data_IF_400472109802
#
_entry.id   IF_400472109802
#
_cell.length_a   1.000
_cell.length_b   1.000
_cell.length_c   1.000
_cell.angle_alpha   90.00
_cell.angle_beta   90.00
_cell.angle_gamma   90.00
#
_symmetry.space_group_name_H-M   'P 1'
#
loop_
_entity.id
_entity.type
_entity.pdbx_description
1 polymer ?
#
# COMPACT_ATOMS: atom_id res chain seq x y z
N UNK A 1 0.26 -4.51 11.44
CA UNK A 1 -0.53 -3.84 10.96
C UNK A 1 -1.90 -2.36 11.02
N UNK A 2 -1.85 -1.94 10.39
CA UNK A 2 -2.68 -0.78 10.23
C UNK A 2 -3.73 -0.43 9.33
N UNK A 3 -4.98 0.31 9.36
CA UNK A 3 -6.16 0.56 8.71
C UNK A 3 -5.20 1.21 7.15
N UNK A 4 -5.60 1.05 6.01
CA UNK A 4 -5.41 1.38 4.70
C UNK A 4 -5.48 2.97 4.72
N UNK A 5 -6.48 3.72 5.44
CA UNK A 5 -7.30 5.28 5.79
C UNK A 5 -5.87 6.09 6.64
N UNK A 6 -5.33 4.77 7.35
CA UNK A 6 -4.04 5.06 8.69
C UNK A 6 -2.81 5.18 8.33
N UNK A 7 -2.77 5.09 6.89
CA UNK A 7 -1.34 4.83 6.03
C UNK A 7 -0.80 6.23 6.32
N UNK A 8 0.57 6.70 6.35
CA UNK A 8 1.33 7.67 6.30
C UNK A 8 2.75 7.57 5.06
N UNK A 9 2.98 8.94 4.56
CA UNK A 9 3.71 8.92 3.49
C UNK A 9 4.67 8.67 3.76
N UNK A 10 6.00 7.50 3.22
CA UNK A 10 7.46 6.96 3.80
C UNK A 10 7.21 5.61 4.52
N UNK A 11 5.98 5.24 4.92
CA UNK A 11 5.39 3.85 5.61
C UNK A 11 5.90 2.70 4.57
N UNK A 12 6.91 1.62 5.04
CA UNK A 12 6.86 0.53 4.17
C UNK A 12 6.06 -0.58 4.48
N UNK A 13 5.11 -0.78 3.30
CA UNK A 13 4.15 -1.66 3.30
C UNK A 13 4.75 -3.39 2.77
N UNK A 14 4.19 -4.05 3.38
CA UNK A 14 4.40 -5.48 2.53
C UNK A 14 2.75 -6.10 1.82
N UNK A 15 2.71 -6.23 0.47
CA UNK A 15 2.12 -6.84 -0.21
C UNK A 15 2.35 -7.89 -0.81
N UNK A 16 1.51 -8.88 -1.69
CA UNK A 16 1.69 -9.45 -2.51
C UNK A 16 1.75 -8.94 -3.98
N UNK A 17 2.80 -9.19 -5.12
CA UNK A 17 2.33 -8.76 -6.54
C UNK A 17 2.70 -10.26 -7.18
N UNK A 18 1.35 -9.69 -7.67
CA UNK A 18 1.89 -11.25 -8.64
C UNK A 18 1.20 -12.99 -8.82
N UNK A 19 2.04 -13.54 -9.50
CA UNK A 19 1.24 -15.05 -9.48
C UNK A 19 2.45 -15.67 -8.35
N UNK A 20 1.35 -16.26 -7.30
CA UNK A 20 2.84 -17.48 -6.63
C UNK A 20 3.67 -17.42 -5.51
N UNK A 21 2.78 -16.32 -4.43
CA UNK A 21 3.21 -15.88 -3.52
C UNK A 21 4.68 -14.91 -3.20
N UNK A 22 4.45 -14.31 -4.15
CA UNK A 22 5.87 -13.40 -4.56
C UNK A 22 5.55 -12.06 -3.49
N UNK A 23 5.78 -12.26 -2.18
CA UNK A 23 5.66 -10.78 -1.48
C UNK A 23 7.03 -9.49 -1.72
N UNK A 24 6.60 -8.28 -1.97
CA UNK A 24 7.82 -7.22 -1.79
C UNK A 24 7.07 -6.19 -0.39
N UNK A 25 7.59 -5.34 -0.30
CA UNK A 25 8.21 -4.19 0.81
C UNK A 25 7.93 -2.49 -0.14
N UNK A 26 7.08 -2.34 -0.22
CA UNK A 26 6.86 -1.11 -1.01
C UNK A 26 6.93 0.37 0.18
N UNK A 27 7.30 1.46 -0.60
CA UNK A 27 7.22 2.50 0.08
C UNK A 27 6.47 3.50 -0.06
N UNK A 28 5.45 3.87 0.48
CA UNK A 28 4.41 4.39 0.38
C UNK A 28 4.45 6.16 -0.07
N UNK A 29 4.36 6.02 -1.15
CA UNK A 29 5.00 7.57 -1.95
C UNK A 29 3.69 8.38 -1.67
N UNK A 30 2.30 7.98 -1.95
CA UNK A 30 1.14 9.40 -1.99
C UNK A 30 0.13 8.66 -1.57
N UNK A 31 -0.89 8.81 -0.63
CA UNK A 31 -1.99 8.68 -0.29
C UNK A 31 -3.01 9.52 -0.47
N UNK A 32 -4.45 8.97 -1.54
CA UNK A 32 -5.45 9.51 -1.85
C UNK A 32 -6.28 9.26 -1.39
N UNK A 33 -7.76 9.42 -0.43
CA UNK A 33 -8.20 9.35 0.56
C UNK A 33 -9.50 9.81 -0.65
N UNK A 34 -10.50 8.82 -0.67
CA UNK A 34 -11.74 9.00 -1.31
C UNK A 34 -13.09 8.41 -0.72
N UNK A 35 -14.19 8.29 -0.96
CA UNK A 35 -15.59 8.55 -0.59
C UNK A 35 -14.87 7.27 0.15
N UNK A 36 -14.96 6.18 0.02
CA UNK A 36 -14.85 4.57 0.51
C UNK A 36 -13.84 3.75 0.09
N UNK A 37 -12.68 4.38 -0.10
CA UNK A 37 -11.23 3.72 -0.82
C UNK A 37 -10.21 4.45 -0.45
N UNK A 38 -9.01 3.92 -0.24
CA UNK A 38 -7.68 4.78 -0.63
C UNK A 38 -7.20 4.25 -1.27
N UNK A 39 -6.44 5.28 -2.25
CA UNK A 39 -5.74 4.82 -3.41
C UNK A 39 -4.42 5.38 -3.01
N UNK A 40 -2.96 4.20 -3.26
CA UNK A 40 -2.16 4.39 -2.35
C UNK A 40 -0.86 4.32 -3.45
N UNK A 41 -0.43 5.01 -4.19
CA UNK A 41 1.01 5.13 -5.02
C UNK A 41 2.23 4.96 -3.66
N UNK A 42 2.97 3.60 -4.58
CA UNK A 42 4.04 3.09 -3.31
C UNK A 42 5.28 2.45 -4.61
N UNK A 43 6.51 2.57 -4.08
CA UNK A 43 7.40 1.88 -4.90
C UNK A 43 8.66 0.82 -4.32
N UNK A 44 8.67 0.31 -5.07
CA UNK A 44 9.97 -0.94 -4.80
C UNK A 44 11.18 -0.49 -5.67
N UNK A 45 12.12 -0.02 -5.03
CA UNK A 45 13.30 0.63 -5.98
C UNK A 45 12.66 1.68 -7.17
N UNK A 46 13.02 0.95 -8.62
CA UNK A 46 12.41 1.73 -9.36
C UNK A 46 10.86 1.73 -10.41
N UNK A 47 10.68 0.97 -9.48
CA UNK A 47 8.76 0.21 -9.86
C UNK A 47 8.46 0.76 -8.83
N UNK A 48 6.96 1.94 -10.05
CA UNK A 48 6.08 3.06 -8.79
C UNK A 48 4.83 1.75 -9.16
N UNK A 49 3.87 1.16 -7.83
CA UNK A 49 2.71 0.72 -8.56
C UNK A 49 1.69 1.54 -7.68
N UNK A 50 0.65 1.83 -8.27
CA UNK A 50 -0.89 2.14 -7.16
C UNK A 50 -2.00 1.02 -7.06
N UNK A 51 -2.40 0.81 -5.70
CA UNK A 51 -3.29 0.05 -5.34
C UNK A 51 -4.00 1.00 -4.47
N UNK A 52 -5.34 0.30 -4.66
CA UNK A 52 -6.51 0.79 -4.01
C UNK A 52 -7.40 -0.58 -3.66
N UNK A 53 -7.46 0.30 -2.39
CA UNK A 53 -7.98 -0.68 -1.00
C UNK A 53 -9.73 0.27 -0.25
N UNK A 54 -10.22 -0.92 0.44
CA UNK A 54 -11.30 -0.06 1.36
C UNK A 54 -11.16 0.58 2.34
N UNK A 55 -11.36 1.40 3.24
CA UNK A 55 -10.64 2.13 4.13
C UNK A 55 -10.01 1.57 5.10
N UNK A 56 -11.03 0.74 5.92
CA UNK A 56 -10.64 -0.34 6.93
C UNK A 56 -9.97 -1.49 6.45
N UNK A 57 -9.07 -1.75 5.39
CA UNK A 57 -8.74 -2.62 5.26
C UNK A 57 -7.05 -2.75 5.94
N UNK A 58 -6.65 -4.06 6.44
CA UNK A 58 -5.49 -4.17 7.49
C UNK A 58 -4.15 -4.70 6.54
N UNK A 59 -3.25 -3.88 6.66
CA UNK A 59 -1.86 -3.66 6.12
C UNK A 59 -1.03 -4.22 7.00
N UNK A 60 0.20 -4.96 6.48
CA UNK A 60 1.10 -4.92 7.38
C UNK A 60 1.90 -4.26 6.92
N UNK A 61 2.47 -3.60 7.69
CA UNK A 61 3.33 -2.21 7.95
C UNK A 61 4.85 -3.45 8.38
N UNK A 62 5.92 -2.74 8.08
CA UNK A 62 7.49 -3.34 8.08
C UNK A 62 7.85 -2.26 9.02
#
# INVERSE_FOLDING_TARGET
MVKAKDLNVGQVIRLECGDAGNWGNFEVDKITVLEDSVDVLCHYGVVHMEFSWELDKMLEVV
#
